data_IF_604321377387
#
_entry.id   IF_604321377387
#
_cell.length_a   1.000
_cell.length_b   1.000
_cell.length_c   1.000
_cell.angle_alpha   90.00
_cell.angle_beta   90.00
_cell.angle_gamma   90.00
#
_symmetry.space_group_name_H-M   'P 1'
#
loop_
_entity.id
_entity.type
_entity.pdbx_description
1 polymer ?
#
# COMPACT_ATOMS: atom_id res chain seq x y z
N UNK A 1 11.05 -6.91 8.19
CA UNK A 1 10.54 -6.39 9.11
C UNK A 1 9.73 -7.74 9.79
N UNK A 2 9.30 -7.77 10.94
CA UNK A 2 8.16 -9.03 11.75
C UNK A 2 6.92 -9.46 10.88
N UNK A 3 6.10 -8.04 10.06
CA UNK A 3 5.25 -8.18 9.75
C UNK A 3 5.00 -8.22 8.11
N UNK A 4 5.70 -8.04 7.71
CA UNK A 4 5.92 -7.79 6.40
C UNK A 4 6.74 -6.68 5.44
N UNK A 5 7.39 -5.72 6.74
CA UNK A 5 8.09 -4.56 6.20
C UNK A 5 7.53 -3.23 6.00
N UNK A 6 8.20 -2.54 5.68
CA UNK A 6 7.75 -0.92 5.65
C UNK A 6 6.52 -0.78 4.40
N UNK A 7 6.22 -1.48 3.72
CA UNK A 7 5.41 -1.72 2.49
C UNK A 7 3.89 -2.10 3.29
N UNK A 8 4.13 -2.26 4.30
CA UNK A 8 2.66 -2.35 4.95
C UNK A 8 2.43 -1.39 6.38
N UNK A 9 3.46 -0.64 7.03
CA UNK A 9 3.50 -0.04 7.72
C UNK A 9 2.72 1.28 7.67
N UNK A 10 1.70 1.72 7.92
CA UNK A 10 0.69 3.20 8.26
C UNK A 10 0.82 3.52 9.10
N UNK A 11 0.97 4.89 9.24
CA UNK A 11 1.31 5.76 10.49
C UNK A 11 0.48 6.84 10.25
N UNK A 12 -0.05 7.97 11.87
CA UNK A 12 -0.29 8.88 12.23
C UNK A 12 0.43 9.74 13.11
N UNK A 13 0.35 10.88 13.32
CA UNK A 13 0.88 11.77 14.28
C UNK A 13 -0.55 13.11 14.44
N UNK A 14 -0.78 12.36 15.77
CA UNK A 14 -2.27 13.12 16.01
C UNK A 14 -1.75 14.26 17.44
N UNK A 15 -2.13 15.13 16.51
CA UNK A 15 -1.92 16.55 18.05
C UNK A 15 -3.27 16.68 18.82
N UNK A 16 -3.45 17.52 19.28
CA UNK A 16 -4.66 18.42 19.76
C UNK A 16 -5.60 19.13 18.64
N UNK A 17 -5.10 19.68 17.91
CA UNK A 17 -5.39 20.42 16.96
C UNK A 17 -5.77 20.10 15.39
N UNK A 18 -4.24 19.01 15.16
CA UNK A 18 -4.12 18.40 13.78
C UNK A 18 -3.67 16.73 13.85
N UNK A 19 -4.39 16.33 12.87
CA UNK A 19 -3.86 14.99 12.63
C UNK A 19 -3.37 14.69 11.48
N UNK A 20 -1.96 14.39 11.04
CA UNK A 20 -1.45 13.48 9.87
C UNK A 20 -1.21 12.35 9.67
N UNK A 21 -1.42 12.14 8.06
CA UNK A 21 -1.86 10.68 8.35
C UNK A 21 -0.66 10.23 7.29
N UNK A 22 0.69 9.38 7.96
CA UNK A 22 2.01 9.20 6.33
C UNK A 22 1.93 7.71 6.47
N UNK A 23 2.22 7.66 5.54
CA UNK A 23 2.87 5.76 5.39
C UNK A 23 4.20 5.86 6.57
N UNK A 24 4.80 4.77 6.80
CA UNK A 24 6.11 4.69 7.55
C UNK A 24 7.59 4.86 6.56
N UNK A 25 6.69 4.61 5.07
CA UNK A 25 8.11 4.45 4.39
C UNK A 25 8.92 5.92 3.87
N UNK A 26 9.43 5.92 3.52
CA UNK A 26 10.60 7.24 2.43
C UNK A 26 9.54 7.15 1.46
N UNK A 27 10.36 8.31 0.07
CA UNK A 27 9.99 8.50 -0.84
C UNK A 27 10.89 7.40 -1.96
N UNK A 28 11.85 6.60 -1.34
CA UNK A 28 12.71 6.32 -2.48
C UNK A 28 13.34 6.59 -3.73
N UNK A 29 14.24 7.11 -3.57
CA UNK A 29 14.03 8.48 -4.85
C UNK A 29 14.33 8.01 -6.24
N UNK A 30 15.51 6.44 -5.80
CA UNK A 30 15.99 5.60 -6.83
C UNK A 30 14.79 4.75 -7.58
N UNK A 31 13.72 5.11 -7.76
CA UNK A 31 12.23 4.02 -8.09
C UNK A 31 11.59 5.31 -8.72
N UNK A 32 11.73 6.53 -8.21
CA UNK A 32 10.56 8.15 -9.09
C UNK A 32 10.72 7.92 -10.01
N UNK A 33 11.78 7.61 -10.76
CA UNK A 33 11.23 7.35 -12.53
C UNK A 33 11.25 6.40 -13.19
N UNK A 34 10.66 5.07 -12.02
CA UNK A 34 10.74 4.34 -12.66
C UNK A 34 9.24 4.35 -13.55
N UNK A 35 8.95 3.71 -14.79
CA UNK A 35 7.69 3.32 -15.44
C UNK A 35 7.45 2.20 -16.09
N UNK A 36 6.48 1.32 -15.47
CA UNK A 36 5.89 1.46 -14.76
C UNK A 36 6.40 1.22 -13.53
N UNK A 37 6.03 2.23 -12.24
CA UNK A 37 6.21 1.81 -10.79
C UNK A 37 6.35 0.73 -9.92
N UNK A 38 6.91 0.27 -9.49
CA UNK A 38 7.28 -0.67 -9.01
C UNK A 38 6.95 -0.82 -7.06
N UNK A 39 6.19 0.22 -6.50
CA UNK A 39 6.50 0.55 -4.94
C UNK A 39 5.17 -0.24 -4.91
N UNK A 40 5.36 -0.83 -3.69
CA UNK A 40 4.28 -1.27 -3.19
C UNK A 40 3.27 -0.29 -2.38
N UNK A 41 2.06 -0.04 -2.77
CA UNK A 41 1.50 1.21 -2.17
C UNK A 41 0.33 0.97 -1.07
N UNK A 42 0.63 -0.43 -0.37
CA UNK A 42 -0.20 -0.70 0.65
C UNK A 42 -0.37 0.03 1.79
N UNK A 43 0.86 0.35 2.09
CA UNK A 43 1.25 1.42 3.37
C UNK A 43 0.43 2.68 3.09
N UNK A 44 0.69 3.44 1.63
CA UNK A 44 -0.62 4.33 1.82
C UNK A 44 -1.77 4.60 2.00
N UNK A 45 -2.34 3.73 1.23
CA UNK A 45 -3.81 3.03 1.43
C UNK A 45 -4.52 2.65 2.38
N UNK A 46 -3.64 2.02 3.31
CA UNK A 46 -3.76 1.49 4.63
C UNK A 46 -4.15 3.13 6.00
N UNK A 47 -3.03 3.90 5.15
CA UNK A 47 -2.83 5.34 6.02
C UNK A 47 -4.32 5.76 5.49
N UNK A 48 -4.12 6.05 4.71
CA UNK A 48 -5.69 6.72 4.28
C UNK A 48 -6.93 5.99 5.03
N UNK A 49 -6.92 5.03 4.80
CA UNK A 49 -8.11 4.41 5.67
C UNK A 49 -8.32 4.96 7.36
N UNK A 50 -7.12 4.98 7.97
CA UNK A 50 -6.72 5.43 9.34
C UNK A 50 -7.17 7.17 9.49
N UNK A 51 -7.00 7.63 8.34
CA UNK A 51 -7.44 8.98 7.81
C UNK A 51 -9.20 9.31 7.79
N UNK A 52 -9.96 8.23 7.15
CA UNK A 52 -11.06 8.03 7.18
C UNK A 52 -11.65 7.58 8.36
N UNK A 53 -11.16 6.64 9.13
CA UNK A 53 -11.53 6.07 10.51
C UNK A 53 -11.41 7.04 11.40
N UNK A 54 -10.31 8.15 11.06
CA UNK A 54 -10.20 9.65 12.34
C UNK A 54 -11.50 10.84 12.24
N UNK A 55 -12.26 10.72 11.18
CA UNK A 55 -12.94 11.45 10.53
C UNK A 55 -14.26 11.00 10.41
N UNK A 56 -14.58 9.70 10.86
CA UNK A 56 -15.70 9.28 11.20
C UNK A 56 -16.56 8.29 9.65
N UNK A 57 -15.70 8.40 8.86
CA UNK A 57 -16.46 7.30 7.64
C UNK A 57 -15.89 6.05 7.63
N UNK A 58 -16.88 5.30 9.00
CA UNK A 58 -16.27 4.42 9.34
C UNK A 58 -16.04 2.93 8.34
N UNK A 59 -17.48 2.82 6.98
CA UNK A 59 -17.73 2.34 5.97
C UNK A 59 -17.06 2.09 5.28
N UNK A 60 -16.34 3.80 4.74
CA UNK A 60 -15.74 3.45 3.72
C UNK A 60 -13.86 2.71 4.08
N UNK A 61 -13.64 3.26 5.42
CA UNK A 61 -12.33 2.77 5.74
C UNK A 61 -12.45 1.17 5.92
N UNK A 62 -13.55 0.71 6.88
CA UNK A 62 -13.48 -0.85 6.45
C UNK A 62 -13.69 -1.29 5.25
N UNK A 63 -14.33 -0.65 4.01
CA UNK A 63 -14.33 -1.09 2.69
C UNK A 63 -13.31 -1.46 1.91
N UNK A 64 -11.85 0.05 2.49
CA UNK A 64 -10.96 -0.09 1.91
C UNK A 64 -10.07 -1.27 2.37
N UNK A 65 -9.76 -1.56 3.88
CA UNK A 65 -9.34 -2.55 4.84
C UNK A 65 -9.54 -4.11 3.79
N UNK A 66 -10.96 -4.05 4.06
CA UNK A 66 -11.09 -5.71 3.51
C UNK A 66 -10.65 -5.67 2.42
N UNK A 67 -11.25 -4.80 1.03
CA UNK A 67 -10.59 -4.87 -0.40
C UNK A 67 -9.07 -5.07 -0.17
N UNK A 68 -8.25 -4.31 0.50
CA UNK A 68 -6.79 -4.58 0.52
C UNK A 68 -6.38 -6.08 1.36
N UNK A 69 -7.11 -6.42 2.42
CA UNK A 69 -6.77 -7.43 2.71
C UNK A 69 -7.28 -8.71 1.67
N UNK A 70 -8.41 -8.35 0.95
CA UNK A 70 -8.43 -9.67 0.10
C UNK A 70 -7.51 -9.70 -0.91
N UNK A 71 -6.87 -8.81 -1.64
CA UNK A 71 -6.03 -8.94 -2.80
C UNK A 71 -4.58 -9.27 -2.15
N UNK A 72 -4.50 -9.11 -0.86
CA UNK A 72 -3.38 -9.77 0.09
C UNK A 72 -3.40 -11.18 0.22
N UNK A 73 -4.53 -11.69 0.37
CA UNK A 73 -4.87 -12.83 0.94
C UNK A 73 -5.07 -13.85 -0.21
N UNK A 74 -5.29 -13.18 -1.58
CA UNK A 74 -5.59 -13.89 -2.51
C UNK A 74 -4.37 -14.09 -3.44
N UNK A 75 -2.79 -13.43 -2.75
CA UNK A 75 -1.50 -14.06 -3.32
C UNK A 75 -1.11 -14.16 -5.19
N UNK A 76 -2.43 -13.46 -5.35
CA UNK A 76 -2.23 -12.68 -7.07
C UNK A 76 -1.59 -12.07 -7.54
N UNK A 77 -1.51 -10.88 -6.65
CA UNK A 77 -1.13 -9.69 -7.04
C UNK A 77 -0.71 -8.92 -6.19
N UNK A 78 1.07 -9.42 -6.17
CA UNK A 78 2.14 -8.97 -5.74
C UNK A 78 3.01 -7.93 -5.74
N UNK A 79 3.12 -7.13 -4.58
CA UNK A 79 4.97 -5.99 -5.12
C UNK A 79 6.09 -6.84 -4.75
N UNK A 80 7.22 -6.41 -5.18
CA UNK A 80 8.46 -6.98 -5.45
C UNK A 80 8.70 -7.11 -3.98
N UNK A 81 8.77 -6.11 -2.99
CA UNK A 81 9.14 -6.63 -1.69
C UNK A 81 8.04 -8.00 -1.25
N UNK A 82 6.93 -8.14 -1.41
CA UNK A 82 5.80 -9.23 -1.03
C UNK A 82 6.67 -10.54 -1.47
N UNK A 83 7.01 -10.28 -2.70
CA UNK A 83 7.91 -11.87 -3.40
C UNK A 83 9.42 -11.78 -3.11
N UNK A 84 10.02 -10.80 -2.22
CA UNK A 84 11.45 -10.88 -1.25
C UNK A 84 11.98 -10.68 -2.72
N UNK A 85 11.86 -9.69 -3.77
CA UNK A 85 12.85 -9.33 -4.73
C UNK A 85 13.76 -8.64 -4.11
N UNK A 86 15.33 -8.17 -4.99
CA UNK A 86 15.64 -6.53 -4.98
C UNK A 86 14.64 -5.69 -5.93
N UNK A 87 14.23 -4.80 -5.36
CA UNK A 87 13.94 -3.55 -6.07
C UNK A 87 14.70 -2.96 -7.16
N UNK A 88 14.49 -3.52 -8.41
CA UNK A 88 14.66 -2.84 -9.53
C UNK A 88 13.31 -3.04 -10.94
N UNK A 89 13.67 -2.67 -12.27
CA UNK A 89 12.62 -2.22 -13.14
C UNK A 89 12.72 -4.25 -13.74
N UNK A 90 13.33 -5.06 -13.40
CA UNK A 90 13.41 -6.73 -13.82
C UNK A 90 12.32 -7.25 -13.20
N UNK A 91 11.84 -6.59 -11.81
CA UNK A 91 10.92 -7.17 -11.14
C UNK A 91 9.44 -7.97 -11.46
N UNK A 92 9.39 -7.05 -12.54
CA UNK A 92 7.85 -6.84 -13.53
C UNK A 92 7.88 -8.18 -14.32
N UNK A 93 9.27 -8.70 -14.76
CA UNK A 93 9.05 -10.11 -15.52
C UNK A 93 9.65 -11.66 -14.47
N UNK A 94 9.83 -10.87 -13.38
CA UNK A 94 9.92 -11.89 -12.18
C UNK A 94 8.49 -12.19 -11.87
N UNK A 95 7.34 -11.59 -12.34
CA UNK A 95 5.96 -11.43 -11.84
C UNK A 95 5.25 -10.67 -10.73
N UNK A 96 5.76 -10.03 -10.29
CA UNK A 96 6.14 -8.44 -8.95
C UNK A 96 4.50 -8.24 -10.27
N UNK A 97 3.48 -7.55 -9.87
CA UNK A 97 3.03 -6.12 -10.09
C UNK A 97 3.41 -4.93 -9.87
N UNK A 98 2.97 -4.51 -10.91
CA UNK A 98 3.02 -2.30 -10.54
C UNK A 98 2.18 -2.10 -9.27
N UNK A 99 2.62 -0.41 -9.16
CA UNK A 99 1.94 -0.04 -8.43
C UNK A 99 0.66 0.27 -8.70
N UNK A 100 0.28 0.44 -10.41
CA UNK A 100 -0.95 0.29 -10.87
C UNK A 100 -1.68 -0.86 -10.38
N UNK A 101 -1.11 -2.02 -11.27
CA UNK A 101 -1.81 -3.42 -10.54
C UNK A 101 -2.13 -3.48 -9.60
N UNK A 102 -1.69 -3.19 -8.16
CA UNK A 102 -2.10 -2.88 -7.31
C UNK A 102 -3.06 -2.51 -6.60
N UNK A 103 -3.26 -1.10 -7.18
CA UNK A 103 -4.21 -0.23 -7.41
C UNK A 103 -5.43 -0.40 -7.67
N UNK A 104 -5.24 -0.85 -8.89
CA UNK A 104 -6.19 -1.38 -9.54
C UNK A 104 -7.36 -2.77 -8.78
N UNK A 105 -6.10 -3.71 -8.89
CA UNK A 105 -6.79 -4.93 -8.26
C UNK A 105 -7.75 -4.66 -6.70
N UNK A 106 -7.29 -3.66 -5.40
CA UNK A 106 -7.93 -3.43 -4.67
C UNK A 106 -9.09 -2.38 -4.80
N UNK A 107 -9.08 -1.59 -5.98
CA UNK A 107 -10.51 -0.92 -6.36
C UNK A 107 -11.33 -2.14 -7.08
N UNK A 108 -11.04 -2.81 -7.53
CA UNK A 108 -11.47 -4.20 -8.17
C UNK A 108 -12.38 -4.94 -7.10
N UNK A 109 -11.90 -4.73 -5.90
CA UNK A 109 -12.09 -5.71 -4.61
C UNK A 109 -13.14 -4.75 -4.18
N UNK A 110 -13.32 -3.58 -4.08
CA UNK A 110 -14.20 -3.08 -3.47
C UNK A 110 -15.69 -2.61 -3.83
N UNK A 111 -16.28 -3.30 -2.73
CA UNK A 111 -18.10 -4.00 -2.90
C UNK A 111 -18.83 -2.38 -2.71
#
# INVERSE_FOLDING_TARGET
GLVGGLGFACSANIGDEVAVFEPTHGSAPKYADLNPSIVNPIAMILTAAMLLDHIGELDRAKAIREATAAVVASGKVRAYDMLRLPGGPEVLSQGAASTTQITDAIIASLA
#
